data_IF_197891010502
#
_entry.id   IF_197891010502
#
_cell.length_a   1.000
_cell.length_b   1.000
_cell.length_c   1.000
_cell.angle_alpha   90.00
_cell.angle_beta   90.00
_cell.angle_gamma   90.00
#
_symmetry.space_group_name_H-M   'P 1'
#
loop_
_entity.id
_entity.type
_entity.pdbx_description
1 polymer ?
#
# COMPACT_ATOMS: atom_id res chain seq x y z
N UNK A 1 -6.92 23.36 7.96
CA UNK A 1 -7.26 21.48 7.59
C UNK A 1 -8.67 21.40 7.93
N UNK A 2 -9.86 20.78 7.24
CA UNK A 2 -11.41 20.98 8.10
C UNK A 2 -12.00 19.77 7.51
N UNK A 3 -11.04 18.78 6.74
CA UNK A 3 -11.58 17.59 6.39
C UNK A 3 -11.56 16.38 6.94
N UNK A 4 -12.61 15.48 7.06
CA UNK A 4 -12.12 14.11 7.74
C UNK A 4 -10.83 13.47 6.62
N UNK A 5 -10.13 12.47 7.18
CA UNK A 5 -9.27 12.07 6.00
C UNK A 5 -10.16 11.00 5.19
N UNK A 6 -9.18 10.49 4.48
CA UNK A 6 -9.79 9.26 3.53
C UNK A 6 -9.65 8.26 4.17
N UNK A 7 -8.08 8.18 4.10
CA UNK A 7 -7.67 6.92 4.76
C UNK A 7 -6.58 7.79 5.90
N UNK A 8 -6.54 6.41 6.91
CA UNK A 8 -5.37 6.35 8.24
C UNK A 8 -4.56 5.09 8.25
N UNK A 9 -2.95 5.05 8.11
CA UNK A 9 -2.19 4.15 8.19
C UNK A 9 -0.98 5.00 9.66
N UNK A 10 -0.26 4.14 8.88
CA UNK A 10 0.75 4.63 10.21
C UNK A 10 2.16 4.55 9.85
N UNK A 11 3.38 5.67 9.51
CA UNK A 11 4.69 5.81 9.31
C UNK A 11 5.37 4.40 10.44
N UNK A 12 6.32 3.67 9.69
CA UNK A 12 6.72 2.68 10.32
C UNK A 12 6.03 1.28 10.38
N UNK A 13 4.50 1.37 9.99
CA UNK A 13 3.79 0.34 10.27
C UNK A 13 3.30 0.40 11.96
N UNK A 14 3.54 1.40 12.82
CA UNK A 14 3.57 1.29 13.77
C UNK A 14 1.69 1.11 14.30
N UNK A 15 0.59 1.63 13.41
CA UNK A 15 -0.75 1.25 13.42
C UNK A 15 -1.42 -0.03 14.03
N UNK A 16 -0.40 -1.21 13.34
CA UNK A 16 -0.52 -2.24 13.88
C UNK A 16 0.16 -3.14 15.25
N UNK A 17 0.47 -2.15 15.82
CA UNK A 17 1.33 -2.92 17.54
C UNK A 17 -0.08 -2.74 18.44
N UNK A 18 0.07 -3.88 19.29
CA UNK A 18 -1.00 -4.03 19.90
C UNK A 18 -1.74 -2.64 20.75
N UNK A 19 -0.88 -2.07 21.60
CA UNK A 19 -1.56 -0.89 22.14
C UNK A 19 -2.27 0.34 21.08
N UNK A 20 -0.93 0.54 20.36
CA UNK A 20 -1.08 1.54 19.60
C UNK A 20 -2.24 1.47 18.75
N UNK A 21 -2.82 -0.23 17.83
CA UNK A 21 -3.94 -0.35 17.00
C UNK A 21 -5.95 -0.79 17.92
N UNK A 22 -5.12 -0.58 19.35
CA UNK A 22 -6.63 -0.04 20.48
C UNK A 22 -7.08 0.79 20.00
N UNK A 23 -5.68 1.54 20.62
CA UNK A 23 -6.09 3.21 20.70
C UNK A 23 -6.55 3.98 19.29
N UNK A 24 -5.70 3.36 18.08
CA UNK A 24 -6.49 3.98 16.73
C UNK A 24 -7.93 3.41 17.03
N UNK A 25 -8.37 2.24 16.86
CA UNK A 25 -9.20 1.77 16.51
C UNK A 25 -10.94 2.86 17.17
N UNK A 26 -10.16 2.61 18.48
CA UNK A 26 -11.38 3.62 19.65
C UNK A 26 -11.59 4.92 18.92
N UNK A 27 -10.16 5.47 18.74
CA UNK A 27 -10.36 6.41 18.24
C UNK A 27 -10.75 7.39 16.98
N UNK A 28 -10.85 5.89 15.64
CA UNK A 28 -11.40 6.05 14.56
C UNK A 28 -12.94 5.99 14.80
N UNK A 29 -13.44 5.24 15.19
CA UNK A 29 -15.09 4.95 16.14
C UNK A 29 -15.40 6.04 16.91
N UNK A 30 -15.02 6.90 17.87
CA UNK A 30 -15.05 8.19 18.27
C UNK A 30 -15.18 9.55 17.60
N UNK A 31 -14.62 9.39 16.32
CA UNK A 31 -14.45 10.35 16.08
C UNK A 31 -15.25 10.73 14.57
N UNK A 32 -15.36 9.37 13.92
CA UNK A 32 -15.90 9.20 12.63
C UNK A 32 -16.86 8.12 12.67
N UNK A 33 -17.14 7.29 13.48
CA UNK A 33 -18.64 6.84 13.41
C UNK A 33 -19.13 5.80 12.15
N UNK A 34 -19.78 6.14 11.79
CA UNK A 34 -20.35 5.86 10.73
C UNK A 34 -19.36 5.57 9.38
N UNK A 35 -18.48 7.21 8.87
CA UNK A 35 -17.60 7.74 8.38
C UNK A 35 -16.42 7.59 8.34
N UNK A 36 -16.22 6.52 8.99
CA UNK A 36 -14.84 6.13 9.43
C UNK A 36 -13.98 5.92 7.79
N UNK A 37 -12.98 6.50 8.17
CA UNK A 37 -11.70 6.80 6.69
C UNK A 37 -11.58 4.89 7.10
N UNK A 38 -10.76 4.84 5.69
CA UNK A 38 -10.28 3.54 5.55
C UNK A 38 -9.02 3.36 6.03
N UNK A 39 -8.60 2.01 6.38
CA UNK A 39 -7.35 1.86 7.18
C UNK A 39 -6.65 0.69 6.13
N UNK A 40 -4.86 0.78 6.58
CA UNK A 40 -3.97 -0.14 5.92
C UNK A 40 -4.12 -0.99 6.29
N UNK A 41 -3.73 -2.46 5.96
CA UNK A 41 -3.43 -3.46 6.78
C UNK A 41 -1.85 -3.68 6.07
N UNK A 42 -1.28 -3.64 6.95
CA UNK A 42 0.22 -4.48 6.38
C UNK A 42 0.35 -5.77 6.47
N UNK A 43 -0.12 -6.32 6.03
CA UNK A 43 0.01 -7.98 6.13
C UNK A 43 0.55 -8.00 4.83
N UNK A 44 1.43 -8.96 5.01
CA UNK A 44 2.47 -9.02 3.54
C UNK A 44 1.30 -9.89 2.01
N UNK A 45 1.57 -9.35 0.86
CA UNK A 45 1.07 -10.03 -0.01
C UNK A 45 1.87 -11.77 -0.61
N UNK A 46 1.01 -11.85 -2.16
CA UNK A 46 2.28 -12.59 -2.61
C UNK A 46 3.19 -11.86 -2.80
N UNK A 47 4.48 -12.88 -2.66
CA UNK A 47 6.11 -12.87 -3.06
C UNK A 47 7.10 -13.90 -3.92
N UNK A 48 6.40 -13.87 -5.10
CA UNK A 48 6.81 -14.74 -5.84
C UNK A 48 8.16 -14.16 -6.61
N UNK A 49 9.37 -14.33 -6.73
CA UNK A 49 10.33 -13.97 -7.94
C UNK A 49 11.41 -12.88 -6.62
N UNK A 50 10.68 -12.20 -5.49
CA UNK A 50 11.29 -11.38 -5.37
C UNK A 50 12.65 -11.88 -4.55
N UNK A 51 13.95 -11.33 -4.07
CA UNK A 51 14.78 -11.67 -3.28
C UNK A 51 14.24 -11.88 -1.55
N UNK A 52 15.03 -13.50 -1.30
CA UNK A 52 14.58 -13.90 0.35
C UNK A 52 14.72 -12.68 1.36
N UNK A 53 15.86 -11.86 1.55
CA UNK A 53 15.71 -11.36 2.78
C UNK A 53 13.99 -9.70 2.45
N UNK A 54 14.21 -9.40 0.91
CA UNK A 54 13.17 -8.52 1.25
C UNK A 54 11.49 -9.18 1.19
N UNK A 55 11.57 -10.82 1.18
CA UNK A 55 10.52 -11.64 1.60
C UNK A 55 10.33 -11.91 3.21
N UNK A 56 11.31 -11.68 4.23
CA UNK A 56 11.85 -11.88 5.46
C UNK A 56 10.94 -10.55 5.54
N UNK A 57 11.82 -9.39 5.50
CA UNK A 57 11.73 -8.20 5.92
C UNK A 57 10.21 -7.58 5.66
N UNK A 58 9.00 -7.91 4.67
CA UNK A 58 7.68 -7.87 4.75
C UNK A 58 7.10 -8.84 5.62
N UNK A 59 7.53 -9.95 5.97
CA UNK A 59 7.30 -11.13 6.99
C UNK A 59 7.27 -10.65 8.37
N UNK A 60 8.16 -10.12 8.46
CA UNK A 60 8.71 -9.33 9.89
C UNK A 60 7.70 -8.42 10.16
N UNK A 61 7.51 -7.66 9.17
CA UNK A 61 6.73 -6.27 8.86
C UNK A 61 5.57 -6.62 9.28
N UNK A 62 5.42 -8.01 9.08
CA UNK A 62 3.30 -8.29 9.05
C UNK A 62 3.06 -9.40 10.23
N UNK A 63 4.65 -9.58 11.39
CA UNK A 63 4.13 -9.98 12.39
C UNK A 63 4.12 -9.36 13.22
N UNK A 64 4.47 -8.12 13.34
CA UNK A 64 4.61 -7.07 13.98
C UNK A 64 3.00 -6.86 14.81
N UNK A 65 2.05 -7.06 13.82
CA UNK A 65 0.40 -7.61 14.33
C UNK A 65 -0.48 -6.94 13.13
N UNK A 66 0.04 -7.09 11.90
CA UNK A 66 -0.85 -7.25 11.04
C UNK A 66 -2.42 -7.98 10.45
N UNK A 67 -2.31 -8.94 11.46
CA UNK A 67 -3.05 -9.58 11.13
C UNK A 67 -4.66 -9.88 12.51
N UNK A 68 -3.84 -9.15 13.05
CA UNK A 68 -4.47 -8.85 14.59
C UNK A 68 -5.51 -7.41 14.55
N UNK A 69 -4.57 -6.50 13.78
CA UNK A 69 -5.26 -5.64 12.86
C UNK A 69 -5.77 -5.44 12.19
N UNK A 70 -6.08 -6.24 11.16
CA UNK A 70 -6.81 -6.49 10.21
C UNK A 70 -8.34 -7.28 10.23
N UNK A 71 -8.07 -7.84 11.82
CA UNK A 71 -9.23 -8.70 12.06
C UNK A 71 -9.87 -7.86 13.44
N UNK A 72 -9.48 -6.99 13.63
CA UNK A 72 -10.25 -6.13 14.61
C UNK A 72 -10.56 -4.60 14.05
N UNK A 73 -10.07 -4.68 12.68
CA UNK A 73 -10.67 -3.73 11.80
C UNK A 73 -11.62 -4.25 11.11
N UNK A 74 -11.65 -5.42 10.62
CA UNK A 74 -12.72 -5.87 10.30
C UNK A 74 -13.97 -6.23 11.36
N UNK A 75 -13.89 -6.62 12.22
CA UNK A 75 -14.78 -6.04 13.39
C UNK A 75 -15.45 -5.20 13.66
N UNK A 76 -14.56 -4.12 13.85
CA UNK A 76 -14.67 -2.64 13.94
C UNK A 76 -15.79 -2.37 12.32
N UNK A 77 -16.40 -3.02 11.46
CA UNK A 77 -16.43 -2.79 9.89
C UNK A 77 -15.98 -1.39 9.56
N UNK A 78 -14.72 -1.74 9.69
CA UNK A 78 -13.54 -0.72 9.24
C UNK A 78 -13.32 -1.43 7.63
N UNK A 79 -12.98 -0.45 6.35
CA UNK A 79 -12.63 -1.02 4.91
C UNK A 79 -11.37 -0.91 5.27
N UNK A 80 -10.43 -1.90 4.48
CA UNK A 80 -8.90 -1.98 4.38
C UNK A 80 -8.68 -2.89 3.37
N UNK A 81 -7.60 -2.82 3.31
CA UNK A 81 -6.91 -3.33 1.79
C UNK A 81 -6.92 -5.04 2.12
N UNK A 82 -6.46 -5.93 1.47
CA UNK A 82 -6.47 -7.29 1.40
C UNK A 82 -4.84 -7.64 1.80
N UNK A 83 -3.89 -7.43 1.77
CA UNK A 83 -2.35 -7.73 1.39
C UNK A 83 -1.89 -6.37 1.23
N UNK A 84 -0.56 -6.44 1.71
CA UNK A 84 0.67 -4.98 1.60
C UNK A 84 1.57 -5.79 0.52
N UNK A 85 1.82 -5.09 -0.47
CA UNK A 85 3.28 -4.99 -1.46
C UNK A 85 3.99 -3.79 -1.60
N UNK A 86 5.25 -4.15 -2.25
CA UNK A 86 5.92 -2.68 -2.19
C UNK A 86 6.94 -2.51 -1.28
N UNK A 87 7.49 -3.91 -0.07
CA UNK A 87 8.46 -3.89 0.86
C UNK A 87 9.87 -4.13 0.27
N UNK A 88 10.40 -3.03 0.64
CA UNK A 88 11.91 -3.14 0.20
C UNK A 88 12.94 -2.14 0.83
N UNK A 89 14.37 -2.01 0.51
CA UNK A 89 15.77 -1.92 1.71
C UNK A 89 15.39 0.18 1.83
N UNK A 90 14.75 0.26 0.07
CA UNK A 90 14.66 1.63 -0.23
C UNK A 90 16.33 2.17 -0.70
N UNK A 91 16.94 1.03 -1.64
CA UNK A 91 18.16 1.37 -2.18
C UNK A 91 18.06 0.76 -3.05
N UNK A 92 19.54 0.97 -4.17
CA UNK A 92 19.11 0.58 -5.80
C UNK A 92 19.39 1.59 -6.96
N UNK A 93 18.26 2.66 -6.39
CA UNK A 93 18.24 3.25 -7.25
C UNK A 93 16.79 2.99 -8.20
N UNK A 94 16.95 3.92 -9.50
CA UNK A 94 15.51 3.57 -10.91
C UNK A 94 15.61 1.83 -10.44
N UNK A 95 17.18 1.68 -11.02
CA UNK A 95 17.39 0.30 -11.59
C UNK A 95 16.89 -1.40 -11.07
N UNK A 96 17.07 -0.83 -9.67
CA UNK A 96 16.99 -1.90 -8.64
C UNK A 96 15.23 -1.38 -8.94
N UNK A 97 14.79 -0.61 -8.36
CA UNK A 97 13.23 -0.11 -8.14
C UNK A 97 12.61 -0.72 -9.63
N UNK A 98 12.55 -0.58 -10.78
CA UNK A 98 12.47 -1.44 -11.84
C UNK A 98 12.42 -2.49 -11.67
N UNK A 99 13.19 -3.22 -11.56
CA UNK A 99 13.38 -4.76 -11.57
C UNK A 99 12.37 -5.30 -10.22
N UNK A 100 12.11 -4.71 -9.62
CA UNK A 100 11.19 -5.10 -8.29
C UNK A 100 9.73 -5.11 -8.82
N UNK A 101 9.48 -3.67 -9.29
CA UNK A 101 7.82 -3.28 -9.39
C UNK A 101 7.06 -4.24 -10.36
N UNK A 102 7.88 -4.88 -11.36
CA UNK A 102 6.90 -6.19 -12.29
C UNK A 102 6.71 -6.98 -10.83
N UNK A 103 7.64 -7.61 -10.29
CA UNK A 103 7.45 -8.72 -9.58
C UNK A 103 6.63 -8.47 -9.03
N UNK A 104 5.98 -7.22 -7.98
CA UNK A 104 4.99 -6.93 -7.32
C UNK A 104 3.60 -6.95 -7.83
N UNK A 105 3.53 -5.98 -8.97
CA UNK A 105 2.47 -6.15 -9.79
C UNK A 105 1.78 -7.21 -9.77
N UNK A 106 3.12 -8.57 -10.64
CA UNK A 106 2.16 -10.01 -11.05
C UNK A 106 1.87 -10.81 -9.87
N UNK A 107 2.46 -10.50 -8.25
CA UNK A 107 1.68 -10.91 -7.22
C UNK A 107 0.40 -10.39 -6.65
N UNK A 108 0.02 -9.34 -7.43
CA UNK A 108 -0.86 -8.47 -6.72
C UNK A 108 -2.34 -9.39 -7.34
N UNK A 109 -3.24 -9.38 -6.52
CA UNK A 109 -4.71 -9.73 -6.45
C UNK A 109 -5.60 -8.69 -6.14
N UNK A 110 -6.93 -8.42 -6.52
CA UNK A 110 -8.03 -7.71 -6.21
C UNK A 110 -8.04 -7.34 -4.34
N UNK A 111 -7.71 -6.07 -3.89
CA UNK A 111 -7.73 -5.28 -3.19
C UNK A 111 -6.86 -5.19 -2.46
N UNK A 112 -5.63 -5.69 -3.06
CA UNK A 112 -3.97 -5.45 -2.58
C UNK A 112 -3.31 -3.95 -2.55
N UNK A 113 -2.68 -3.52 -2.13
CA UNK A 113 -1.79 -2.18 -1.93
C UNK A 113 -0.81 -2.53 -2.08
N UNK A 114 -0.32 -1.43 -3.05
CA UNK A 114 1.18 -1.11 -3.44
C UNK A 114 1.40 -0.19 -2.62
N UNK A 115 2.96 -0.31 -1.87
CA UNK A 115 3.74 0.57 -1.24
C UNK A 115 4.54 1.20 -1.96
N UNK A 116 4.64 2.67 -2.23
CA UNK A 116 5.79 3.20 -2.69
C UNK A 116 5.74 5.11 -1.74
N UNK A 117 6.83 5.25 -2.46
CA UNK A 117 7.69 6.61 -1.66
C UNK A 117 8.17 7.88 -2.97
N UNK A 118 6.88 7.82 -3.60
CA UNK A 118 7.84 9.04 -4.91
C UNK A 118 8.00 10.35 -4.68
N UNK A 119 9.04 11.22 -5.24
CA UNK A 119 9.28 12.49 -4.49
C UNK A 119 9.65 12.91 -5.77
N UNK A 120 9.26 13.94 -6.05
CA UNK A 120 10.23 14.83 -7.33
C UNK A 120 11.65 15.21 -6.63
N UNK A 121 12.44 15.18 -7.38
CA UNK A 121 13.75 14.85 -7.37
C UNK A 121 14.07 16.48 -6.87
N UNK A 122 14.86 16.38 -5.37
CA UNK A 122 15.04 17.67 -5.23
C UNK A 122 16.61 17.79 -4.79
N UNK A 123 17.40 18.52 -5.12
CA UNK A 123 18.67 18.71 -4.83
C UNK A 123 18.96 19.03 -3.38
N UNK A 124 19.28 17.67 -2.21
CA UNK A 124 19.50 17.77 -1.16
C UNK A 124 19.93 16.15 -0.58
N UNK A 125 21.44 15.68 0.11
CA UNK A 125 21.83 15.07 0.25
C UNK A 125 21.58 13.58 1.14
N UNK A 126 20.23 13.29 0.75
CA UNK A 126 20.30 11.73 1.66
C UNK A 126 20.02 10.93 0.53
N UNK A 127 20.97 9.32 0.86
CA UNK A 127 20.20 8.34 0.19
C UNK A 127 18.48 7.90 -0.12
N UNK A 128 17.75 8.18 0.75
CA UNK A 128 16.37 8.36 0.96
C UNK A 128 15.75 9.35 -0.19
N UNK A 129 16.32 10.39 0.34
CA UNK A 129 15.83 11.27 -1.39
C UNK A 129 15.97 11.01 -2.45
N UNK A 130 17.29 10.72 -2.73
CA UNK A 130 17.74 10.48 -4.10
C UNK A 130 16.60 9.21 -4.38
N UNK A 131 16.76 7.92 -3.72
CA UNK A 131 15.47 6.79 -3.71
C UNK A 131 14.20 7.04 -4.31
N UNK A 132 13.92 7.86 -3.10
CA UNK A 132 12.19 8.51 -3.73
C UNK A 132 12.04 9.34 -5.26
N UNK A 133 13.22 9.96 -5.83
CA UNK A 133 13.26 10.56 -6.79
C UNK A 133 13.52 9.28 -7.77
N UNK A 134 14.38 8.45 -7.32
CA UNK A 134 14.03 7.17 -8.48
C UNK A 134 12.62 6.39 -8.25
N UNK A 135 11.90 6.23 -7.50
CA UNK A 135 10.59 5.37 -7.14
C UNK A 135 9.91 6.68 -8.42
N UNK A 136 9.92 7.71 -8.21
CA UNK A 136 8.57 8.73 -8.66
C UNK A 136 9.53 8.46 -10.37
N UNK A 137 10.93 8.59 -11.11
CA UNK A 137 11.33 8.32 -12.16
C UNK A 137 10.38 6.97 -12.73
N UNK A 138 10.68 5.55 -12.32
CA UNK A 138 10.34 4.60 -12.43
C UNK A 138 8.53 4.82 -12.56
N UNK A 139 7.61 4.99 -11.72
CA UNK A 139 6.32 5.24 -11.61
C UNK A 139 5.85 6.68 -12.68
N UNK A 140 6.70 7.35 -12.83
CA UNK A 140 6.51 8.22 -14.25
C UNK A 140 6.52 7.81 -15.81
N UNK A 141 7.50 6.76 -15.91
CA UNK A 141 7.90 6.37 -16.91
C UNK A 141 6.58 5.15 -17.60
N UNK A 142 6.77 5.54 -19.22
CA UNK A 142 5.86 4.54 -19.80
C UNK A 142 5.97 3.40 -19.82
N UNK A 143 6.90 2.58 -19.07
CA UNK A 143 7.02 1.32 -18.92
C UNK A 143 6.25 0.71 -17.76
N UNK A 144 6.01 1.48 -16.80
CA UNK A 144 5.20 1.63 -15.65
C UNK A 144 3.66 1.34 -16.05
N UNK A 145 3.15 1.85 -17.13
CA UNK A 145 1.47 2.06 -17.79
C UNK A 145 1.72 0.71 -18.53
N UNK A 146 2.83 0.37 -19.44
CA UNK A 146 2.80 -0.93 -20.12
C UNK A 146 2.04 -2.10 -18.76
N UNK A 147 3.49 -2.12 -18.06
CA UNK A 147 3.14 -3.04 -17.12
C UNK A 147 1.52 -3.49 -16.72
N UNK A 148 0.82 -2.28 -16.03
CA UNK A 148 -0.33 -2.52 -15.52
C UNK A 148 -1.30 -2.61 -16.64
N UNK A 149 -1.31 -2.66 -17.47
CA UNK A 149 -1.66 -3.05 -19.03
C UNK A 149 -2.10 -4.54 -18.98
N UNK A 150 -0.75 -4.85 -19.06
CA UNK A 150 -0.48 -6.09 -19.34
C UNK A 150 -0.95 -6.88 -18.35
N UNK A 151 -0.73 -7.09 -16.97
CA UNK A 151 -1.34 -7.28 -15.76
C UNK A 151 -2.52 -7.07 -15.47
N UNK A 152 -3.39 -6.50 -16.70
CA UNK A 152 -4.54 -5.66 -16.38
C UNK A 152 -5.35 -5.21 -15.09
N UNK A 153 -4.13 -4.81 -14.58
CA UNK A 153 -3.80 -3.85 -13.29
C UNK A 153 -4.44 -2.71 -13.65
N UNK A 154 -5.16 -1.98 -12.85
CA UNK A 154 -5.93 -0.21 -12.89
C UNK A 154 -5.31 0.32 -11.63
N UNK A 155 -5.08 2.04 -11.26
CA UNK A 155 -4.82 2.42 -10.41
C UNK A 155 -5.84 3.16 -10.11
N UNK A 156 -6.12 2.97 -8.73
CA UNK A 156 -7.48 3.70 -8.39
C UNK A 156 -7.34 4.31 -6.74
N UNK A 157 -8.16 5.07 -6.69
CA UNK A 157 -8.44 6.14 -5.53
C UNK A 157 -9.43 5.22 -4.90
N UNK A 158 -9.06 4.58 -3.48
CA UNK A 158 -10.17 4.14 -2.71
C UNK A 158 -10.79 5.19 -2.40
N UNK A 159 -11.94 5.34 -2.73
CA UNK A 159 -13.16 6.41 -2.33
C UNK A 159 -13.93 6.55 -1.40
N UNK A 160 -14.51 6.53 -0.55
CA UNK A 160 -15.64 6.42 0.34
C UNK A 160 -17.08 6.21 -0.44
N UNK A 161 -17.49 5.02 -0.12
CA UNK A 161 -19.15 5.08 -1.22
C UNK A 161 -19.53 6.24 -0.54
N UNK A 162 -20.04 7.13 -1.36
CA UNK A 162 -20.64 8.17 -0.95
C UNK A 162 -20.65 9.22 -1.69
N UNK A 163 -21.17 9.28 -3.11
CA UNK A 163 -21.03 10.30 -4.27
C UNK A 163 -20.61 9.87 -5.81
N UNK A 164 -21.72 10.24 -6.48
CA UNK A 164 -21.82 9.68 -7.47
C UNK A 164 -20.42 9.30 -8.66
N UNK A 165 -19.87 8.54 -8.92
CA UNK A 165 -19.38 8.18 -10.06
C UNK A 165 -18.66 6.87 -10.65
N UNK A 166 -18.86 5.85 -11.50
CA UNK A 166 -18.22 4.85 -11.44
C UNK A 166 -17.35 3.63 -10.84
N UNK A 167 -18.01 2.84 -10.33
CA UNK A 167 -17.52 1.49 -9.79
C UNK A 167 -17.31 0.47 -11.41
N UNK A 168 -16.43 0.36 -11.55
CA UNK A 168 -15.75 -1.15 -12.43
C UNK A 168 -14.53 -1.74 -12.28
N UNK A 169 -14.64 -2.20 -10.80
CA UNK A 169 -13.94 -3.87 -11.16
C UNK A 169 -14.32 -4.38 -11.92
N UNK A 170 -13.20 -4.59 -12.79
CA UNK A 170 -14.03 -6.22 -13.97
C UNK A 170 -11.99 -6.53 -14.48
N UNK A 171 -12.03 -7.35 -13.56
CA UNK A 171 -11.10 -8.99 -14.02
C UNK A 171 -12.17 -9.46 -15.37
N UNK A 172 -11.20 -9.36 -16.31
CA UNK A 172 -11.64 -9.64 -17.40
C UNK A 172 -10.61 -11.06 -17.69
N UNK A 173 -11.35 -12.16 -17.03
CA UNK A 173 -10.56 -13.93 -17.37
C UNK A 173 -10.22 -13.86 -18.28
N UNK A 174 -8.93 -14.97 -18.41
CA UNK A 174 -8.55 -15.96 -19.69
C UNK A 174 -8.55 -15.14 -21.00
N UNK A 175 -7.47 -15.49 -21.83
CA UNK A 175 -6.57 -17.20 -22.18
C UNK A 175 -5.65 -17.54 -21.85
#
# INVERSE_FOLDING_TARGET
MGRRPDFVDGHQHVHQLPQIREALLQTIARRYGAQAPWVRCSAPGRQAGLPAALRWKARVIGALGAYGFGRAAAAAGLRSNRRLLGVYDFQGGSAAYAALLPLWLENMQDGDLLMCHPAMPYPGDTDMAAQRGAEFQVLNDAGFAEVLLREGLRVARQLPRGGHASMVLRMKASR
#
